data_IF_107575171040
#
_entry.id   IF_107575171040
#
_cell.length_a   1.000
_cell.length_b   1.000
_cell.length_c   1.000
_cell.angle_alpha   90.00
_cell.angle_beta   90.00
_cell.angle_gamma   90.00
#
_symmetry.space_group_name_H-M   'P 1'
#
loop_
_entity.id
_entity.type
_entity.pdbx_description
1 polymer ?
#
# COMPACT_ATOMS: atom_id res chain seq x y z
N UNK A 1 61.76 -20.19 1.31
CA UNK A 1 63.24 -20.22 2.52
C UNK A 1 63.33 -19.40 3.77
N UNK A 2 62.77 -19.43 4.75
CA UNK A 2 61.79 -20.67 4.98
C UNK A 2 61.23 -20.25 6.62
N UNK A 3 60.17 -20.22 6.61
CA UNK A 3 59.10 -21.85 7.34
C UNK A 3 59.67 -22.17 8.44
N UNK A 4 58.73 -22.28 9.42
CA UNK A 4 59.15 -22.89 10.50
C UNK A 4 59.44 -21.76 11.55
N UNK A 5 58.58 -21.72 13.21
CA UNK A 5 57.59 -22.73 13.82
C UNK A 5 56.90 -21.98 14.94
N UNK A 6 55.44 -22.57 15.00
CA UNK A 6 54.55 -22.90 16.11
C UNK A 6 55.08 -22.93 17.47
N UNK A 7 54.56 -21.99 18.70
CA UNK A 7 53.29 -22.52 19.18
C UNK A 7 52.58 -20.95 19.27
N UNK A 8 51.28 -20.89 20.18
CA UNK A 8 49.61 -21.27 20.23
C UNK A 8 49.41 -20.25 21.08
N UNK A 9 47.62 -20.11 21.59
CA UNK A 9 46.65 -21.07 21.06
C UNK A 9 45.56 -19.67 20.89
N UNK A 10 44.01 -19.91 20.64
CA UNK A 10 43.07 -19.07 20.98
C UNK A 10 42.06 -19.17 19.51
N UNK A 11 40.66 -20.10 19.22
CA UNK A 11 39.94 -20.41 18.64
C UNK A 11 38.73 -20.19 19.22
N UNK A 12 37.88 -19.48 19.01
CA UNK A 12 36.37 -19.93 18.79
C UNK A 12 35.96 -18.95 17.72
N UNK A 13 35.59 -20.73 16.50
CA UNK A 13 34.64 -20.38 15.17
C UNK A 13 33.20 -20.68 15.81
N UNK A 14 32.44 -19.93 15.43
CA UNK A 14 30.73 -20.06 15.26
C UNK A 14 30.22 -20.23 13.79
N UNK A 15 30.73 -21.58 13.61
CA UNK A 15 29.79 -21.69 11.71
C UNK A 15 28.19 -21.82 11.73
N UNK A 16 27.73 -20.90 11.41
CA UNK A 16 25.85 -21.41 11.46
C UNK A 16 25.36 -22.52 10.03
N UNK A 17 25.09 -23.51 10.42
CA UNK A 17 24.80 -24.63 9.24
C UNK A 17 23.25 -23.96 8.56
N UNK A 18 24.00 -23.21 7.13
CA UNK A 18 22.30 -23.51 6.35
C UNK A 18 22.15 -24.97 6.40
N UNK A 19 20.71 -25.34 6.50
CA UNK A 19 20.49 -26.86 6.47
C UNK A 19 19.53 -27.11 5.01
N UNK A 20 20.25 -27.63 4.13
CA UNK A 20 19.59 -28.65 2.92
C UNK A 20 18.92 -27.66 2.50
N UNK A 21 18.72 -27.36 1.34
CA UNK A 21 17.41 -27.82 0.10
C UNK A 21 18.65 -28.87 -0.56
N UNK A 22 17.12 -29.92 -0.70
CA UNK A 22 17.66 -31.12 -1.34
C UNK A 22 16.54 -31.80 -2.29
N UNK A 23 15.95 -31.52 -3.39
CA UNK A 23 15.29 -31.87 -4.22
C UNK A 23 16.09 -33.27 -4.33
N UNK A 24 14.36 -33.98 -4.27
CA UNK A 24 14.72 -35.58 -4.25
C UNK A 24 12.66 -35.83 -4.39
N UNK A 25 12.50 -36.10 -6.31
CA UNK A 25 10.97 -36.39 -6.96
C UNK A 25 11.07 -38.21 -6.46
N UNK A 26 10.27 -38.44 -5.63
CA UNK A 26 9.54 -39.74 -6.11
C UNK A 26 8.22 -39.98 -5.37
N UNK A 27 7.45 -41.73 -5.30
CA UNK A 27 5.98 -41.03 -5.88
C UNK A 27 5.32 -41.88 -4.84
N UNK A 28 4.09 -41.38 -4.21
CA UNK A 28 3.37 -42.09 -3.45
C UNK A 28 2.67 -43.19 -3.05
N UNK A 29 1.53 -44.04 -1.97
CA UNK A 29 1.75 -43.27 -0.67
C UNK A 29 1.84 -44.20 0.47
N UNK A 30 1.73 -43.65 1.65
CA UNK A 30 0.93 -44.71 2.35
C UNK A 30 0.57 -43.87 3.51
N UNK A 31 -0.54 -44.56 4.31
CA UNK A 31 -1.06 -43.99 5.41
C UNK A 31 -0.49 -44.57 6.65
N UNK A 32 -0.83 -43.71 8.23
CA UNK A 32 -0.13 -43.84 9.45
C UNK A 32 -0.79 -42.75 9.86
N UNK A 33 -1.93 -43.73 11.29
CA UNK A 33 -1.91 -42.71 12.61
C UNK A 33 -0.87 -42.49 13.48
N UNK A 34 -1.52 -41.54 13.98
CA UNK A 34 -0.22 -40.67 15.26
C UNK A 34 -0.79 -39.91 16.10
N UNK A 35 -1.68 -40.48 17.07
CA UNK A 35 -1.95 -39.61 17.77
C UNK A 35 -0.92 -39.09 18.92
N UNK A 36 -0.35 -37.68 18.69
CA UNK A 36 0.73 -37.19 19.63
C UNK A 36 0.87 -36.14 20.35
N UNK A 37 0.11 -35.81 21.52
CA UNK A 37 0.06 -34.61 21.95
C UNK A 37 1.01 -34.10 23.05
N UNK A 38 1.32 -32.80 22.46
CA UNK A 38 2.32 -32.75 22.29
C UNK A 38 2.74 -30.75 22.61
N UNK A 39 1.94 -30.45 23.79
CA UNK A 39 1.60 -28.90 24.00
C UNK A 39 3.32 -28.35 24.31
N UNK A 40 4.06 -28.36 23.60
CA UNK A 40 4.83 -26.77 23.42
C UNK A 40 4.27 -25.88 22.73
N UNK A 41 5.04 -24.38 22.98
CA UNK A 41 4.67 -23.42 22.21
C UNK A 41 4.04 -23.63 20.64
N UNK A 42 2.64 -23.62 19.82
CA UNK A 42 2.34 -23.46 18.68
C UNK A 42 3.76 -22.99 18.06
N UNK A 43 4.48 -23.61 17.03
CA UNK A 43 6.31 -22.90 16.30
C UNK A 43 5.00 -22.59 15.03
N UNK A 44 5.18 -21.47 14.49
CA UNK A 44 4.29 -21.04 13.50
C UNK A 44 4.73 -21.15 12.75
N UNK A 45 4.68 -22.44 11.59
CA UNK A 45 4.78 -22.86 10.47
C UNK A 45 4.44 -21.66 9.42
N UNK A 46 6.07 -21.01 9.44
CA UNK A 46 5.91 -19.89 8.22
C UNK A 46 6.07 -21.19 6.93
N UNK A 47 5.06 -21.40 6.19
CA UNK A 47 4.81 -22.14 4.96
C UNK A 47 5.45 -21.89 3.71
N UNK A 48 6.64 -22.60 3.29
CA UNK A 48 7.61 -22.01 2.35
C UNK A 48 7.39 -22.65 0.80
N UNK A 49 5.59 -22.69 0.71
CA UNK A 49 5.13 -22.64 -0.76
C UNK A 49 5.59 -21.49 -1.43
N UNK A 50 5.50 -21.77 -2.85
CA UNK A 50 5.52 -20.65 -3.74
C UNK A 50 4.34 -19.76 -3.31
N UNK A 51 4.18 -18.64 -4.01
CA UNK A 51 3.20 -17.28 -3.58
C UNK A 51 1.76 -17.72 -4.38
N UNK A 52 1.74 -18.35 -5.75
CA UNK A 52 0.88 -19.45 -5.98
C UNK A 52 -0.18 -20.06 -5.52
N UNK A 53 0.40 -21.07 -4.05
CA UNK A 53 -0.39 -21.72 -3.70
C UNK A 53 -1.62 -21.45 -2.62
N UNK A 54 -1.04 -19.82 -2.15
CA UNK A 54 -1.96 -18.86 -1.48
C UNK A 54 -3.24 -18.55 -1.77
N UNK A 55 -4.29 -18.96 -1.41
CA UNK A 55 -5.62 -17.99 -2.10
C UNK A 55 -5.31 -16.35 -1.20
N UNK A 56 -5.06 -15.70 -2.29
CA UNK A 56 -5.06 -14.47 -2.22
C UNK A 56 -6.46 -13.35 -1.21
N UNK A 57 -5.82 -13.34 -0.13
CA UNK A 57 -6.71 -12.93 0.67
C UNK A 57 -6.54 -11.22 0.47
N UNK A 58 -7.30 -10.64 -0.92
CA UNK A 58 -7.83 -9.46 -0.83
C UNK A 58 -7.15 -8.46 -0.79
N UNK A 59 -6.53 -7.75 -2.28
CA UNK A 59 -5.80 -6.66 -2.82
C UNK A 59 -7.16 -5.93 -2.72
N UNK A 60 -7.75 -5.68 -1.23
CA UNK A 60 -7.78 -4.19 -1.26
C UNK A 60 -6.55 -3.33 -1.52
N UNK A 61 -6.14 -2.83 -2.68
CA UNK A 61 -5.00 -2.48 -3.31
C UNK A 61 -4.73 -1.15 -3.04
N UNK A 62 -4.97 -0.55 -2.13
CA UNK A 62 -5.32 0.75 -1.98
C UNK A 62 -7.10 1.55 -2.06
N UNK A 63 -8.05 0.88 -1.37
CA UNK A 63 -9.11 1.33 -2.25
C UNK A 63 -9.85 2.43 -1.81
N UNK A 64 -9.16 3.47 -1.49
CA UNK A 64 -9.48 4.84 -1.65
C UNK A 64 -9.16 5.37 -2.70
N UNK A 65 -7.64 5.32 -3.42
CA UNK A 65 -7.58 5.82 -4.57
C UNK A 65 -7.88 4.88 -5.89
N UNK A 66 -8.56 3.64 -5.75
CA UNK A 66 -8.63 2.87 -6.64
C UNK A 66 -10.47 3.40 -7.05
N UNK A 67 -11.01 3.94 -5.87
CA UNK A 67 -12.46 4.08 -5.93
C UNK A 67 -12.65 5.41 -6.16
N UNK A 68 -12.09 6.44 -5.75
CA UNK A 68 -11.48 7.92 -6.16
C UNK A 68 -10.93 7.91 -8.12
N UNK A 69 -10.29 7.20 -8.44
CA UNK A 69 -9.91 7.60 -9.55
C UNK A 69 -9.68 6.27 -10.80
N UNK A 70 -10.33 4.87 -10.60
CA UNK A 70 -10.69 3.92 -11.34
C UNK A 70 -11.95 3.84 -11.67
N UNK A 71 -12.77 3.45 -12.75
CA UNK A 71 -14.21 3.13 -13.19
C UNK A 71 -14.26 1.62 -12.16
N UNK A 72 -15.87 2.20 -11.85
CA UNK A 72 -16.55 1.25 -11.06
C UNK A 72 -17.56 0.50 -11.47
N UNK A 73 -18.32 -0.18 -11.81
CA UNK A 73 -18.85 -0.95 -12.20
C UNK A 73 -20.64 -0.08 -12.49
N UNK A 74 -21.28 -0.09 -14.08
CA UNK A 74 -22.00 0.68 -14.21
C UNK A 74 -22.24 2.22 -14.55
N UNK A 75 -20.90 2.54 -14.66
CA UNK A 75 -20.86 4.31 -14.40
C UNK A 75 -19.55 4.90 -15.63
N UNK A 76 -20.54 5.63 -16.65
CA UNK A 76 -20.15 6.45 -17.49
C UNK A 76 -19.10 7.69 -16.90
N UNK A 77 -18.07 7.63 -17.78
CA UNK A 77 -17.07 8.90 -17.54
C UNK A 77 -16.79 9.27 -18.80
N UNK A 78 -16.90 8.66 -19.93
CA UNK A 78 -16.92 9.16 -21.22
C UNK A 78 -18.14 8.50 -22.40
N UNK A 79 -18.09 9.89 -23.25
CA UNK A 79 -19.64 9.29 -23.79
C UNK A 79 -18.53 8.24 -25.58
N UNK A 80 -18.86 7.55 -25.87
CA UNK A 80 -18.45 6.81 -26.76
C UNK A 80 -17.91 5.47 -26.41
N UNK A 81 -17.74 4.79 -24.93
CA UNK A 81 -16.98 3.65 -25.05
C UNK A 81 -17.87 2.98 -24.37
N UNK A 82 -18.04 1.89 -25.11
CA UNK A 82 -18.92 0.33 -25.03
C UNK A 82 -18.53 -0.10 -23.64
N UNK A 83 -19.63 -0.13 -22.34
CA UNK A 83 -19.39 -1.33 -21.38
C UNK A 83 -19.66 -2.52 -22.21
N UNK A 84 -19.19 -3.62 -21.91
CA UNK A 84 -19.02 -4.77 -22.54
C UNK A 84 -18.89 -5.88 -21.40
N UNK A 85 -18.88 -5.64 -20.47
CA UNK A 85 -19.62 -6.65 -19.23
C UNK A 85 -20.13 -5.57 -18.04
N UNK A 86 -21.05 -6.37 -17.31
CA UNK A 86 -21.64 -5.59 -16.03
C UNK A 86 -20.89 -6.11 -14.72
N UNK A 87 -19.39 -7.00 -15.10
CA UNK A 87 -19.15 -7.70 -14.01
C UNK A 87 -17.34 -7.72 -13.47
N UNK A 88 -16.76 -6.60 -15.01
CA UNK A 88 -15.54 -6.49 -15.04
C UNK A 88 -15.06 -5.21 -15.18
N UNK A 89 -14.56 -4.28 -14.11
CA UNK A 89 -14.54 -3.17 -14.35
C UNK A 89 -13.20 -2.61 -13.63
N UNK A 90 -12.33 -1.44 -14.32
CA UNK A 90 -11.12 -1.44 -14.10
C UNK A 90 -10.27 -1.94 -12.37
N UNK A 91 -11.37 -1.09 -11.56
CA UNK A 91 -10.88 -0.89 -9.96
C UNK A 91 -10.97 -2.50 -9.76
N UNK A 92 -11.81 -2.93 -10.44
CA UNK A 92 -11.68 -4.60 -9.80
C UNK A 92 -10.94 -5.45 -10.38
N UNK A 93 -10.73 -5.08 -11.45
CA UNK A 93 -9.27 -6.03 -12.30
C UNK A 93 -7.97 -5.67 -11.55
N UNK A 94 -7.75 -4.13 -11.25
CA UNK A 94 -6.72 -3.72 -10.74
C UNK A 94 -6.94 -4.50 -8.99
N UNK A 95 -7.32 -4.74 -8.33
CA UNK A 95 -7.71 -5.32 -7.20
C UNK A 95 -7.63 -6.89 -7.16
N UNK A 96 -7.88 -7.45 -8.40
CA UNK A 96 -7.21 -9.08 -8.80
C UNK A 96 -6.26 -9.19 -9.78
N UNK A 97 -5.76 -7.77 -9.60
CA UNK A 97 -4.02 -8.19 -10.23
C UNK A 97 -2.84 -8.30 -9.62
N UNK A 98 -1.88 -8.34 -9.77
CA UNK A 98 -0.30 -8.86 -8.86
C UNK A 98 0.45 -7.13 -8.81
N UNK A 99 0.79 -6.85 -7.65
CA UNK A 99 1.19 -4.85 -7.95
C UNK A 99 1.73 -4.84 -9.30
N UNK A 100 2.86 -5.99 -9.36
CA UNK A 100 3.64 -5.64 -10.69
C UNK A 100 3.07 -5.07 -11.92
N UNK A 101 1.78 -5.61 -11.88
CA UNK A 101 0.98 -5.04 -13.19
C UNK A 101 0.31 -3.56 -12.66
N UNK A 102 0.40 -2.75 -11.50
CA UNK A 102 -0.47 -1.78 -10.97
C UNK A 102 -0.26 -0.49 -12.33
N UNK A 103 1.04 -0.45 -12.83
CA UNK A 103 1.45 0.64 -13.81
C UNK A 103 0.77 0.26 -15.35
N UNK A 104 -0.07 -0.56 -15.40
CA UNK A 104 -1.06 -0.73 -16.62
C UNK A 104 -2.15 0.35 -16.02
N UNK A 105 -2.49 0.63 -15.24
CA UNK A 105 -3.62 0.99 -14.64
C UNK A 105 -3.45 2.78 -14.64
N UNK A 106 -2.00 3.24 -14.71
CA UNK A 106 -1.78 4.52 -14.92
C UNK A 106 -2.19 5.60 -15.73
N UNK A 107 -2.84 5.22 -17.17
CA UNK A 107 -3.62 5.68 -17.84
C UNK A 107 -4.71 6.18 -17.21
N UNK A 108 -5.42 5.61 -16.75
CA UNK A 108 -7.03 5.73 -16.05
C UNK A 108 -6.86 6.19 -14.77
N UNK A 109 -5.76 6.40 -14.49
CA UNK A 109 -5.10 7.28 -13.00
C UNK A 109 -4.82 8.62 -13.12
N UNK A 110 -4.36 8.53 -14.37
CA UNK A 110 -4.19 10.26 -15.52
C UNK A 110 -5.22 10.80 -15.82
N UNK A 111 -6.14 10.43 -16.70
CA UNK A 111 -7.06 10.90 -17.45
C UNK A 111 -8.38 10.96 -16.53
N UNK A 112 -8.59 10.90 -14.61
CA UNK A 112 -9.16 11.10 -13.74
C UNK A 112 -8.87 12.00 -13.08
N UNK A 113 -7.28 12.14 -13.20
CA UNK A 113 -6.54 13.51 -12.69
C UNK A 113 -6.42 14.59 -13.08
N UNK A 114 -6.33 14.43 -14.48
CA UNK A 114 -6.67 15.84 -15.05
C UNK A 114 -7.99 16.45 -15.37
N UNK A 115 -9.10 15.04 -15.19
CA UNK A 115 -10.25 15.74 -14.91
C UNK A 115 -10.78 16.45 -13.52
N UNK A 116 -10.28 15.95 -12.47
CA UNK A 116 -10.14 15.93 -11.16
C UNK A 116 -9.52 17.44 -10.73
N UNK A 117 -8.41 17.60 -11.59
CA UNK A 117 -7.85 19.32 -11.69
C UNK A 117 -8.08 20.21 -12.35
N UNK A 118 -9.02 19.93 -13.41
CA UNK A 118 -9.71 20.87 -14.24
C UNK A 118 -11.10 21.44 -13.55
N UNK A 119 -11.75 20.28 -12.62
CA UNK A 119 -13.13 20.50 -12.30
C UNK A 119 -13.13 20.94 -10.51
N UNK A 120 -11.89 21.46 -9.59
CA UNK A 120 -11.23 22.10 -9.08
C UNK A 120 -10.63 23.06 -9.29
N UNK A 121 -10.14 23.87 -10.50
CA UNK A 121 -8.84 24.76 -10.66
C UNK A 121 -9.51 25.93 -10.78
N UNK A 122 -10.79 26.36 -10.67
CA UNK A 122 -11.24 27.74 -9.99
C UNK A 122 -11.81 27.48 -9.02
N UNK A 123 -12.32 27.12 -8.31
CA UNK A 123 -12.20 26.67 -6.59
C UNK A 123 -10.52 26.85 -5.59
N UNK A 124 -9.45 26.36 -6.07
CA UNK A 124 -8.58 26.14 -5.68
C UNK A 124 -7.78 27.67 -5.92
N UNK A 125 -8.36 27.85 -7.24
CA UNK A 125 -7.84 29.96 -7.15
C UNK A 125 -8.21 30.55 -6.95
N UNK A 126 -9.58 30.25 -6.18
CA UNK A 126 -10.49 31.53 -5.53
C UNK A 126 -9.96 31.10 -4.23
N UNK A 127 -9.89 30.26 -3.73
CA UNK A 127 -8.85 30.30 -2.03
C UNK A 127 -7.40 30.76 -2.53
N UNK A 128 -7.00 31.17 -3.60
CA UNK A 128 -5.41 31.87 -3.40
C UNK A 128 -4.71 29.74 -3.37
N UNK A 129 -4.65 29.10 -3.58
CA UNK A 129 -4.16 27.99 -3.29
C UNK A 129 -3.27 27.84 -4.35
N UNK A 130 -2.14 27.93 -4.97
CA UNK A 130 -1.54 27.79 -6.19
C UNK A 130 -1.55 26.15 -5.69
N UNK A 131 -1.75 25.37 -7.64
CA UNK A 131 -1.93 24.46 -7.88
C UNK A 131 -0.82 24.12 -8.45
N UNK A 132 -0.52 22.59 -8.10
CA UNK A 132 0.68 21.95 -8.90
C UNK A 132 0.27 21.54 -10.54
N UNK A 133 -1.09 21.59 -10.94
CA UNK A 133 -0.82 21.60 -12.84
C UNK A 133 -1.06 22.73 -13.13
N UNK A 134 0.00 22.99 -14.00
CA UNK A 134 -0.02 24.22 -15.17
C UNK A 134 -1.32 23.73 -16.24
N UNK A 135 -2.18 25.49 -16.82
CA UNK A 135 -3.11 25.67 -17.28
C UNK A 135 -4.07 26.52 -16.51
N UNK A 136 -5.46 26.89 -17.43
CA UNK A 136 -6.42 27.33 -16.65
C UNK A 136 -7.24 26.55 -16.93
N UNK A 137 -8.28 26.51 -15.59
CA UNK A 137 -9.42 26.25 -15.61
C UNK A 137 -10.04 25.64 -16.63
N UNK A 138 -10.38 24.66 -17.29
CA UNK A 138 -10.43 24.00 -18.39
C UNK A 138 -9.55 23.97 -19.72
N UNK A 139 -8.44 24.34 -19.26
CA UNK A 139 -7.16 23.95 -20.40
C UNK A 139 -6.06 22.84 -20.17
N UNK A 140 -6.35 22.12 -19.00
CA UNK A 140 -5.61 21.12 -18.58
C UNK A 140 -5.78 20.06 -18.96
N UNK A 141 -5.22 19.49 -20.18
CA UNK A 141 -5.49 18.47 -21.12
C UNK A 141 -4.25 16.80 -21.13
N UNK A 142 -3.66 17.33 -20.95
CA UNK A 142 -2.13 16.56 -20.88
C UNK A 142 -1.49 15.72 -19.44
N UNK A 143 -1.05 14.71 -19.79
CA UNK A 143 -0.11 14.35 -18.14
C UNK A 143 0.76 15.12 -17.69
N UNK A 144 1.20 15.59 -19.34
CA UNK A 144 2.82 17.07 -19.09
C UNK A 144 1.88 18.12 -18.02
N UNK A 145 0.63 18.57 -17.90
CA UNK A 145 -0.01 20.07 -17.43
C UNK A 145 0.15 19.72 -15.86
N UNK A 146 -0.23 18.33 -16.07
CA UNK A 146 -0.08 17.73 -14.21
C UNK A 146 0.92 17.22 -13.60
N UNK A 147 2.06 16.89 -14.37
CA UNK A 147 3.19 16.50 -14.15
C UNK A 147 3.75 16.44 -12.94
N UNK A 148 3.71 17.68 -12.27
CA UNK A 148 4.64 18.01 -11.11
C UNK A 148 3.47 17.55 -10.11
N UNK A 149 2.38 17.34 -10.61
CA UNK A 149 1.21 16.57 -9.15
C UNK A 149 1.74 14.67 -9.29
N UNK A 150 1.63 14.35 -10.24
CA UNK A 150 1.95 12.87 -10.93
C UNK A 150 3.97 12.30 -10.25
N UNK A 151 4.47 13.37 -10.09
CA UNK A 151 5.57 13.28 -9.63
C UNK A 151 6.09 13.12 -8.24
N UNK A 152 4.72 13.59 -7.25
CA UNK A 152 5.03 13.61 -6.36
C UNK A 152 4.12 12.21 -5.54
N UNK A 153 3.12 12.08 -6.15
CA UNK A 153 1.77 10.65 -5.77
C UNK A 153 2.15 9.81 -6.29
N UNK A 154 2.45 9.53 -7.57
CA UNK A 154 2.81 8.05 -8.04
C UNK A 154 3.51 7.41 -7.29
N UNK A 155 4.98 7.37 -6.88
CA UNK A 155 5.69 6.66 -6.33
C UNK A 155 5.22 6.33 -5.04
N UNK A 156 4.35 6.68 -4.33
CA UNK A 156 3.89 6.30 -2.91
C UNK A 156 2.16 5.50 -3.60
N UNK A 157 1.96 5.29 -4.89
CA UNK A 157 0.33 4.52 -5.32
C UNK A 157 0.47 3.69 -5.98
N UNK A 158 1.97 3.09 -6.41
CA UNK A 158 2.01 2.31 -8.04
C UNK A 158 3.63 1.94 -7.98
N UNK A 159 4.26 1.01 -7.53
CA UNK A 159 3.09 -0.09 -7.33
C UNK A 159 2.52 0.34 -5.96
N UNK A 160 0.71 -0.74 -5.17
CA UNK A 160 0.61 -0.51 -4.09
C UNK A 160 1.12 -1.74 -3.84
N UNK A 161 2.22 -1.26 -2.94
CA UNK A 161 2.70 -2.65 -1.76
C UNK A 161 3.08 -1.87 -0.94
N UNK A 162 3.51 -2.88 0.59
CA UNK A 162 4.07 -1.93 1.94
C UNK A 162 5.31 -2.85 2.47
N UNK A 163 6.10 -2.20 1.53
CA UNK A 163 7.73 -2.28 2.33
C UNK A 163 7.92 -2.22 3.11
N UNK A 164 8.29 -3.39 4.06
CA UNK A 164 8.96 -3.80 5.49
C UNK A 164 10.52 -3.14 5.72
N UNK A 165 10.73 -1.93 6.52
CA UNK A 165 11.71 -2.43 6.96
C UNK A 165 12.32 -3.23 8.50
N UNK A 166 12.87 -4.33 8.38
CA UNK A 166 12.78 -5.53 9.35
C UNK A 166 14.37 -4.82 10.47
N UNK A 167 15.09 -4.03 9.71
CA UNK A 167 16.07 -3.29 10.58
C UNK A 167 15.44 -2.46 11.19
N UNK A 168 14.52 -1.72 11.45
CA UNK A 168 13.85 -0.82 11.75
C UNK A 168 13.46 -1.50 13.81
N UNK A 169 12.87 -0.62 14.29
CA UNK A 169 12.33 -1.04 15.68
C UNK A 169 10.28 -1.38 15.51
N UNK A 170 10.02 -2.00 15.95
CA UNK A 170 8.74 -3.08 15.69
C UNK A 170 7.83 -1.71 15.30
N UNK A 171 6.81 -1.31 14.77
CA UNK A 171 6.29 -0.18 14.98
C UNK A 171 4.76 -0.48 13.57
N UNK A 172 3.79 0.08 13.75
CA UNK A 172 2.74 -0.62 12.62
C UNK A 172 3.90 -0.18 11.15
N UNK A 173 3.62 -0.45 10.14
CA UNK A 173 4.43 -0.25 8.94
C UNK A 173 5.31 0.99 9.13
N UNK A 174 6.65 0.81 8.62
CA UNK A 174 7.44 2.14 8.82
C UNK A 174 7.00 3.29 9.56
N UNK A 175 6.73 2.91 10.90
CA UNK A 175 6.34 3.74 12.02
C UNK A 175 5.23 5.10 11.78
N UNK A 176 4.44 4.68 10.85
CA UNK A 176 3.37 5.48 10.26
C UNK A 176 1.94 4.48 11.26
N UNK A 177 1.46 5.57 11.64
CA UNK A 177 0.36 5.17 12.91
C UNK A 177 -1.20 5.53 11.92
N UNK A 178 -2.43 4.40 12.76
CA UNK A 178 -3.60 4.44 12.47
C UNK A 178 -4.28 5.54 11.92
N UNK A 179 -3.98 6.63 12.66
CA UNK A 179 -4.72 7.90 12.49
C UNK A 179 -3.98 9.00 11.34
N UNK A 180 -2.57 8.48 11.24
CA UNK A 180 -2.10 9.31 9.46
C UNK A 180 -2.63 9.72 8.72
N UNK A 181 -3.24 10.80 8.47
CA UNK A 181 -3.66 11.54 7.56
C UNK A 181 -3.03 11.35 6.22
N UNK A 182 -2.95 10.08 5.86
CA UNK A 182 -2.82 9.35 4.47
C UNK A 182 -3.39 10.24 3.25
N UNK A 183 -4.96 10.21 3.15
CA UNK A 183 -5.58 10.58 2.29
C UNK A 183 -5.50 11.91 1.80
N UNK A 184 -4.97 13.17 3.17
CA UNK A 184 -5.43 14.43 2.66
C UNK A 184 -3.81 14.50 2.29
N UNK A 185 -2.98 14.23 2.90
CA UNK A 185 -1.27 14.19 2.56
C UNK A 185 -1.23 13.77 0.53
N UNK A 186 -1.80 13.10 0.19
CA UNK A 186 -2.35 12.20 -1.08
C UNK A 186 -2.80 13.26 -1.95
N UNK A 187 -3.85 14.09 -1.82
CA UNK A 187 -4.67 14.89 -1.96
C UNK A 187 -4.42 16.39 -2.17
N UNK A 188 -3.25 16.61 -1.21
CA UNK A 188 -2.64 17.65 -1.18
C UNK A 188 -1.53 17.56 -2.43
N UNK A 189 -0.64 16.38 -2.12
CA UNK A 189 0.31 15.93 -3.60
C UNK A 189 -0.47 16.08 -5.00
N UNK A 190 -1.34 15.89 -5.41
CA UNK A 190 -1.80 15.86 -6.64
C UNK A 190 -2.83 17.22 -7.12
N UNK A 191 -2.94 18.10 -5.90
CA UNK A 191 -3.84 19.33 -6.33
C UNK A 191 -2.49 20.75 -6.20
N UNK A 192 -1.75 20.56 -4.96
CA UNK A 192 -0.97 21.95 -4.37
C UNK A 192 0.11 21.99 -5.07
N UNK A 193 1.38 23.26 -5.58
CA UNK A 193 2.38 23.23 -5.59
C UNK A 193 2.81 22.79 -4.27
N UNK A 194 3.55 22.04 -3.99
CA UNK A 194 4.16 21.91 -3.11
C UNK A 194 5.78 23.09 -2.47
N UNK A 195 5.86 23.22 -3.45
CA UNK A 195 7.02 24.93 -3.60
C UNK A 195 6.59 25.92 -2.59
N UNK A 196 4.82 26.10 -2.62
CA UNK A 196 4.48 26.98 -2.17
C UNK A 196 3.47 26.27 -0.56
N UNK A 197 3.31 25.11 -0.73
CA UNK A 197 2.38 24.92 0.21
C UNK A 197 3.22 23.81 1.07
N UNK A 198 2.52 23.29 2.08
CA UNK A 198 2.81 22.28 2.95
C UNK A 198 1.65 21.35 2.71
N UNK A 199 2.61 19.69 2.63
CA UNK A 199 1.55 18.83 2.32
C UNK A 199 0.57 18.43 3.26
N UNK A 200 0.77 19.09 4.51
CA UNK A 200 -0.26 18.10 5.72
C UNK A 200 -1.22 19.93 5.08
N UNK A 201 -1.22 21.01 4.38
CA UNK A 201 -2.52 21.97 4.19
C UNK A 201 -4.07 21.41 4.66
N UNK A 202 -4.42 20.06 3.56
CA UNK A 202 -5.71 19.55 3.84
C UNK A 202 -5.55 18.65 4.72
N UNK A 203 -4.79 18.17 5.68
CA UNK A 203 -4.85 17.49 6.75
C UNK A 203 -4.78 18.10 8.43
N UNK A 204 -4.11 19.72 8.09
CA UNK A 204 -4.78 20.86 9.43
C UNK A 204 -5.96 21.17 9.27
N UNK A 205 -6.81 20.66 8.50
CA UNK A 205 -8.36 21.31 7.95
C UNK A 205 -9.03 20.28 9.08
N UNK A 206 -10.13 21.09 9.79
CA UNK A 206 -10.56 20.57 11.25
C UNK A 206 -12.00 19.87 10.17
N UNK A 207 -11.27 18.79 9.35
CA UNK A 207 -12.27 18.12 8.31
C UNK A 207 -12.40 16.64 9.05
N UNK A 208 -11.30 15.84 9.38
CA UNK A 208 -11.49 14.46 9.81
C UNK A 208 -11.86 14.61 11.17
N UNK A 209 -12.59 13.36 10.92
CA UNK A 209 -13.18 12.47 12.77
C UNK A 209 -12.19 12.56 13.24
N UNK A 210 -12.11 13.08 14.71
CA UNK A 210 -11.63 13.33 15.82
C UNK A 210 -11.33 11.90 16.68
N UNK A 211 -12.02 10.58 15.97
CA UNK A 211 -11.76 9.36 16.68
C UNK A 211 -12.71 8.44 15.84
N UNK A 212 -12.75 7.46 16.41
CA UNK A 212 -14.09 6.19 15.39
C UNK A 212 -15.07 6.58 15.53
N UNK A 213 -16.16 5.61 14.67
CA UNK A 213 -17.31 5.96 14.29
C UNK A 213 -18.18 5.58 15.32
N UNK A 214 -18.07 5.11 16.49
CA UNK A 214 -18.46 4.54 17.91
C UNK A 214 -18.35 5.69 18.79
N UNK A 215 -17.16 6.43 18.77
CA UNK A 215 -16.95 7.45 19.54
C UNK A 215 -15.76 8.41 19.41
N UNK A 216 -15.98 9.64 18.44
CA UNK A 216 -15.87 10.66 17.93
C UNK A 216 -14.36 11.02 19.12
N UNK A 217 -14.60 10.61 20.15
CA UNK A 217 -13.19 11.21 20.95
C UNK A 217 -12.07 10.10 21.24
N UNK A 218 -12.26 8.96 20.59
CA UNK A 218 -11.12 7.26 20.82
C UNK A 218 -10.83 7.59 20.39
N UNK A 219 -9.43 8.64 19.99
CA UNK A 219 -8.00 8.47 19.02
C UNK A 219 -7.66 7.05 18.98
N UNK A 220 -7.22 6.04 17.67
CA UNK A 220 -6.13 5.00 18.03
C UNK A 220 -5.02 4.44 19.03
N UNK A 221 -5.25 3.34 19.80
CA UNK A 221 -3.96 3.24 20.49
C UNK A 221 -2.89 3.72 19.95
N UNK A 222 -1.66 4.42 20.36
CA UNK A 222 -0.42 4.72 20.40
C UNK A 222 0.89 3.42 20.05
N UNK A 223 0.20 2.26 20.67
CA UNK A 223 1.41 0.97 20.56
C UNK A 223 0.54 -0.57 19.67
N UNK A 224 1.27 -1.07 19.46
CA UNK A 224 1.46 -2.09 18.71
C UNK A 224 0.33 -3.38 19.73
N UNK A 225 -0.48 -3.98 19.70
CA UNK A 225 -1.25 -3.91 18.69
C UNK A 225 -2.23 -3.45 18.13
N UNK A 226 -2.25 -2.11 18.47
CA UNK A 226 -3.11 -1.31 18.07
C UNK A 226 -4.94 -1.70 18.18
N UNK A 227 -4.85 -2.27 18.91
CA UNK A 227 -6.33 -3.06 19.44
C UNK A 227 -6.68 -1.76 20.39
N UNK A 228 -8.42 -1.50 19.95
CA UNK A 228 -9.05 -0.56 21.83
C UNK A 228 -9.89 -1.90 21.88
N UNK A 229 -10.11 -1.26 23.18
CA UNK A 229 -11.08 -1.91 24.45
C UNK A 229 -11.98 -2.48 23.78
N UNK A 230 -12.91 -3.84 24.02
CA UNK A 230 -14.57 -3.88 23.01
C UNK A 230 -15.55 -2.85 23.35
N UNK A 231 -16.04 -2.69 22.38
CA UNK A 231 -17.16 -1.84 22.84
C UNK A 231 -18.23 -2.21 23.19
N UNK A 232 -18.71 -2.04 24.74
CA UNK A 232 -19.84 -2.75 25.25
C UNK A 232 -21.04 -2.73 24.45
N UNK A 233 -21.97 -4.15 24.50
CA UNK A 233 -22.87 -4.43 23.54
C UNK A 233 -24.39 -3.35 24.91
N UNK A 234 -24.94 -2.86 24.52
CA UNK A 234 -25.77 -2.31 24.97
C UNK A 234 -27.39 -3.62 25.24
#
# INVERSE_FOLDING_TARGET
MDLSKLLLLGTLTSSVLLGACSDSSDSSPNNGDGDGDGGGPALVEVRSNPPSDYARVDRMGQPGVATALLRGGGQPIRDGVPVINDADNERDSFNQGDPSGDADFAGGFVDTLIFVNNALADDLDSLGLSRCATGLPGEIDSADDIGACINVAAPVVIPDVVTLDTSAPSSWPNGRHPDDPVIDRVLAAVLLDLGVHPLDLFADLPLNPPGNDARADDVSPANFPYLRDPIPMP
#
